data_IF_362580328517
#
_entry.id   IF_362580328517
#
_cell.length_a   1.000
_cell.length_b   1.000
_cell.length_c   1.000
_cell.angle_alpha   90.00
_cell.angle_beta   90.00
_cell.angle_gamma   90.00
#
_symmetry.space_group_name_H-M   'P 1'
#
loop_
_entity.id
_entity.type
_entity.pdbx_description
1 polymer ?
#
# COMPACT_ATOMS: atom_id res chain seq x y z
N UNK A 1 -13.82 7.30 5.56
CA UNK A 1 -12.36 6.49 5.99
C UNK A 1 -12.70 4.59 5.84
N UNK A 2 -11.79 4.09 4.56
CA UNK A 2 -11.74 2.93 4.60
C UNK A 2 -11.47 2.16 5.72
N UNK A 3 -12.16 0.76 6.18
CA UNK A 3 -11.89 0.15 7.06
C UNK A 3 -10.11 -0.06 6.89
N UNK A 4 -9.37 -0.18 6.09
CA UNK A 4 -7.99 -0.68 6.12
C UNK A 4 -7.44 0.65 6.60
N UNK A 5 -7.60 2.14 6.32
CA UNK A 5 -7.33 3.17 6.85
C UNK A 5 -7.56 3.32 8.05
N UNK A 6 -8.56 2.65 8.80
CA UNK A 6 -8.45 2.64 10.39
C UNK A 6 -7.58 2.20 11.11
N UNK A 7 -6.99 0.54 10.25
CA UNK A 7 -6.11 0.14 10.86
C UNK A 7 -4.36 0.55 10.75
N UNK A 8 -4.86 1.02 9.64
CA UNK A 8 -3.78 2.08 9.69
C UNK A 8 -3.16 3.00 10.82
N UNK A 9 -4.29 3.45 11.03
CA UNK A 9 -4.15 5.11 11.95
C UNK A 9 -3.91 3.93 13.49
N UNK A 10 -4.81 3.15 13.78
CA UNK A 10 -4.43 2.06 15.02
C UNK A 10 -2.97 1.25 14.98
N UNK A 11 -2.62 1.09 13.90
CA UNK A 11 -0.99 0.67 13.46
C UNK A 11 -0.07 1.65 14.14
N UNK A 12 -0.06 3.01 14.12
CA UNK A 12 0.74 4.18 13.61
C UNK A 12 0.33 4.53 15.71
N UNK A 13 -0.83 4.33 15.52
CA UNK A 13 -0.91 4.79 17.38
C UNK A 13 0.14 3.82 18.27
N UNK A 14 0.01 2.78 17.62
CA UNK A 14 0.19 1.56 18.76
C UNK A 14 1.87 1.68 18.44
N UNK A 15 2.68 1.84 17.36
CA UNK A 15 3.64 2.51 16.83
C UNK A 15 4.10 3.26 18.04
N UNK A 16 3.71 4.22 18.25
CA UNK A 16 4.18 5.12 18.68
C UNK A 16 4.42 4.98 20.23
N UNK A 17 3.07 4.59 20.83
CA UNK A 17 3.31 3.46 22.13
C UNK A 17 4.63 3.37 22.30
N UNK A 18 4.33 2.40 21.46
CA UNK A 18 5.76 0.98 21.48
C UNK A 18 7.35 1.89 21.35
N UNK A 19 7.33 2.66 20.50
CA UNK A 19 8.37 3.93 20.29
C UNK A 19 8.54 4.48 21.57
N UNK A 20 7.71 5.23 22.51
CA UNK A 20 7.49 5.58 23.63
C UNK A 20 8.60 4.57 24.83
N UNK A 21 7.98 3.70 24.77
CA UNK A 21 9.05 2.55 25.72
C UNK A 21 10.19 2.59 25.72
N UNK A 22 10.38 2.33 24.03
CA UNK A 22 12.09 2.26 23.55
C UNK A 22 12.73 3.26 23.66
N UNK A 23 12.09 4.67 24.26
CA UNK A 23 12.70 5.80 24.14
C UNK A 23 12.78 6.34 25.66
N UNK A 24 12.07 5.74 26.57
CA UNK A 24 11.86 5.74 28.08
C UNK A 24 13.23 5.78 28.72
N UNK A 25 14.47 4.80 28.21
CA UNK A 25 15.57 4.63 28.87
C UNK A 25 16.52 6.03 28.43
N UNK A 26 15.78 6.80 27.61
CA UNK A 26 16.36 8.26 26.73
C UNK A 26 16.02 9.78 27.25
N UNK A 27 14.65 9.01 27.82
CA UNK A 27 13.67 10.75 27.67
C UNK A 27 13.19 10.30 28.75
N UNK A 28 13.61 11.27 29.92
CA UNK A 28 12.91 11.35 31.59
C UNK A 28 11.14 11.46 31.39
N UNK A 29 10.53 10.23 31.86
CA UNK A 29 8.81 10.14 32.07
C UNK A 29 8.14 9.81 30.86
N UNK A 30 7.43 8.54 30.82
CA UNK A 30 6.78 8.10 29.47
C UNK A 30 6.20 9.26 28.88
N UNK A 31 5.17 10.01 29.17
CA UNK A 31 4.55 11.08 28.54
C UNK A 31 5.55 11.88 27.14
N UNK A 32 6.78 12.27 27.89
CA UNK A 32 7.51 12.91 27.53
C UNK A 32 8.05 12.42 25.69
N UNK A 33 8.50 10.82 26.33
CA UNK A 33 9.06 9.60 25.42
C UNK A 33 7.71 9.76 24.11
N UNK A 34 6.59 9.80 24.81
CA UNK A 34 5.31 9.16 24.07
C UNK A 34 4.42 10.96 22.90
N UNK A 35 5.06 11.86 23.62
CA UNK A 35 5.62 13.14 22.82
C UNK A 35 6.23 13.33 21.74
N UNK A 36 7.38 12.92 21.96
CA UNK A 36 8.53 12.37 21.48
C UNK A 36 8.13 11.30 20.20
N UNK A 37 7.71 10.33 20.23
CA UNK A 37 7.25 9.55 19.27
C UNK A 37 6.42 10.12 18.67
N UNK A 38 5.70 10.52 18.72
CA UNK A 38 4.55 11.05 18.45
C UNK A 38 4.77 12.02 16.90
N UNK A 39 6.12 12.90 17.28
CA UNK A 39 6.84 13.99 16.44
C UNK A 39 7.72 12.96 15.71
N UNK A 40 7.95 12.06 15.76
CA UNK A 40 8.48 11.28 14.83
C UNK A 40 7.47 10.57 13.58
N UNK A 41 6.28 10.68 13.60
CA UNK A 41 5.41 10.07 12.63
C UNK A 41 5.46 10.83 11.53
N UNK A 42 5.45 12.59 11.48
CA UNK A 42 5.20 13.02 10.00
C UNK A 42 6.58 12.70 9.04
N UNK A 43 7.73 12.13 10.04
CA UNK A 43 8.67 11.57 9.34
C UNK A 43 8.87 10.11 8.46
N UNK A 44 8.08 9.21 8.95
CA UNK A 44 7.27 8.30 8.38
C UNK A 44 6.68 8.25 7.51
N UNK A 45 5.72 9.45 7.57
CA UNK A 45 4.99 10.07 6.30
C UNK A 45 5.61 10.15 5.06
N UNK A 46 6.79 11.44 5.47
CA UNK A 46 7.40 11.73 4.56
C UNK A 46 8.50 10.54 3.64
N UNK A 47 9.16 9.85 4.34
CA UNK A 47 9.67 8.65 3.80
C UNK A 47 8.82 7.86 3.09
N UNK A 48 8.01 7.65 3.27
CA UNK A 48 6.64 6.80 2.23
C UNK A 48 6.25 7.71 1.77
N UNK A 49 6.00 8.51 1.38
CA UNK A 49 5.48 9.46 0.23
C UNK A 49 6.02 10.06 -0.96
N UNK A 50 7.78 10.23 0.17
CA UNK A 50 8.45 10.84 -0.67
C UNK A 50 9.09 8.83 -1.56
N UNK A 51 9.18 7.95 -0.68
CA UNK A 51 9.88 6.60 -1.63
C UNK A 51 8.74 6.84 -2.67
N UNK A 52 7.15 6.70 -2.54
CA UNK A 52 6.45 6.31 -3.56
C UNK A 52 6.55 7.12 -4.86
N UNK A 53 6.63 8.37 -4.95
CA UNK A 53 7.16 8.93 -5.80
C UNK A 53 8.66 8.90 -6.90
N UNK A 54 9.18 7.54 -5.97
CA UNK A 54 11.02 7.43 -6.85
C UNK A 54 11.10 6.70 -7.91
N UNK A 55 9.82 5.74 -8.19
CA UNK A 55 9.38 4.72 -9.01
C UNK A 55 9.73 4.95 -10.12
N UNK A 56 9.25 6.20 -10.70
CA UNK A 56 9.51 6.19 -12.31
C UNK A 56 10.42 7.20 -12.71
N UNK A 57 11.76 7.33 -11.46
CA UNK A 57 12.85 7.86 -11.70
C UNK A 57 14.07 6.84 -11.85
N UNK A 58 14.32 7.18 -12.92
CA UNK A 58 16.26 6.45 -13.56
C UNK A 58 17.35 7.42 -13.29
N UNK A 59 18.19 6.60 -12.78
CA UNK A 59 20.14 6.93 -13.11
C UNK A 59 20.14 8.03 -11.71
N UNK A 60 21.17 8.78 -12.20
CA UNK A 60 21.46 9.61 -11.04
C UNK A 60 20.30 10.64 -10.34
N UNK A 61 19.19 10.80 -11.14
CA UNK A 61 17.87 11.68 -10.39
C UNK A 61 17.64 10.89 -9.46
N UNK A 62 17.12 9.59 -9.34
CA UNK A 62 16.81 8.56 -8.28
C UNK A 62 17.99 8.80 -6.99
N UNK A 63 18.96 8.64 -7.00
CA UNK A 63 19.77 8.63 -5.94
C UNK A 63 19.66 10.02 -5.52
N UNK A 64 19.70 11.48 -6.20
CA UNK A 64 19.48 12.44 -5.72
C UNK A 64 18.18 12.41 -4.64
N UNK A 65 16.95 11.97 -5.33
CA UNK A 65 15.62 12.43 -4.06
C UNK A 65 15.92 11.12 -3.41
N UNK A 66 16.81 9.57 -2.99
CA UNK A 66 16.99 9.45 -1.78
C UNK A 66 17.62 10.25 -0.88
N UNK A 67 18.41 10.90 -1.16
CA UNK A 67 19.50 11.75 -0.37
C UNK A 67 18.93 13.05 -0.16
N UNK A 68 17.91 13.38 -0.85
CA UNK A 68 16.86 14.66 -0.31
C UNK A 68 15.84 14.22 0.75
N UNK A 69 15.30 13.11 0.43
CA UNK A 69 14.13 12.56 1.34
C UNK A 69 15.21 11.99 3.04
N UNK A 70 16.26 11.63 2.72
CA UNK A 70 16.92 11.35 3.73
C UNK A 70 17.61 12.46 4.74
N UNK A 71 18.05 13.44 3.86
CA UNK A 71 18.00 15.07 4.80
C UNK A 71 16.80 15.42 5.48
N UNK A 72 16.04 15.32 4.18
CA UNK A 72 14.36 16.02 4.92
C UNK A 72 14.23 15.53 6.31
N UNK A 73 14.18 14.01 6.03
CA UNK A 73 14.04 12.70 7.41
C UNK A 73 14.69 13.24 8.90
N UNK A 74 16.08 13.51 8.43
CA UNK A 74 17.27 13.65 9.89
C UNK A 74 16.55 15.03 10.03
N UNK A 75 16.27 16.68 9.18
CA UNK A 75 16.08 17.81 9.91
C UNK A 75 15.12 17.46 10.89
N UNK A 76 13.61 16.78 10.33
CA UNK A 76 12.68 16.86 11.05
C UNK A 76 12.84 15.85 12.47
N UNK A 77 13.43 14.97 12.11
CA UNK A 77 13.65 14.21 13.39
C UNK A 77 14.67 14.33 14.16
N UNK A 78 15.56 15.60 14.08
CA UNK A 78 16.21 16.37 15.17
C UNK A 78 15.37 17.54 15.18
N UNK A 79 14.44 18.29 14.88
CA UNK A 79 13.69 19.02 15.13
C UNK A 79 12.59 18.40 15.62
N UNK A 80 12.34 17.45 15.88
CA UNK A 80 11.39 16.90 16.53
C UNK A 80 11.79 16.42 18.20
N UNK A 81 13.26 15.98 18.35
CA UNK A 81 13.78 15.90 19.26
C UNK A 81 14.16 17.35 19.97
N UNK A 82 14.71 18.14 19.31
CA UNK A 82 14.47 19.86 19.92
C UNK A 82 13.60 19.94 20.28
N UNK A 83 11.97 20.48 19.89
CA UNK A 83 10.66 20.45 20.02
C UNK A 83 10.57 19.99 21.28
N UNK A 84 10.77 18.26 21.13
CA UNK A 84 10.49 17.84 22.63
C UNK A 84 11.28 17.95 24.17
N UNK A 85 12.98 18.37 23.73
CA UNK A 85 13.49 18.88 24.44
C UNK A 85 13.09 20.34 25.16
N UNK A 86 13.31 21.72 24.06
CA UNK A 86 12.49 22.66 24.97
C UNK A 86 11.27 22.76 24.90
N UNK A 87 10.28 21.69 24.92
CA UNK A 87 8.93 22.21 25.81
C UNK A 87 9.16 21.36 26.89
N UNK A 88 10.05 20.25 27.87
CA UNK A 88 10.06 19.58 28.76
C UNK A 88 11.60 19.97 29.72
N UNK A 89 12.39 19.78 28.80
CA UNK A 89 13.86 20.11 29.62
C UNK A 89 13.97 21.42 29.75
N UNK A 90 13.89 22.48 29.55
CA UNK A 90 14.05 23.74 29.79
C UNK A 90 15.48 24.08 29.05
N UNK A 91 16.10 23.20 27.91
CA UNK A 91 17.23 23.03 27.17
C UNK A 91 18.47 22.44 28.43
N UNK A 92 18.40 21.96 29.59
CA UNK A 92 19.82 21.35 29.49
C UNK A 92 19.80 20.61 29.12
N UNK A 93 21.37 21.14 28.07
CA UNK A 93 22.41 20.62 27.42
C UNK A 93 22.66 19.57 27.69
N UNK A 94 22.99 19.30 28.86
CA UNK A 94 23.81 17.87 29.29
C UNK A 94 23.19 17.10 29.82
N UNK A 95 21.94 16.37 29.30
CA UNK A 95 21.22 15.02 29.22
C UNK A 95 20.33 15.02 28.01
N UNK A 96 20.99 15.44 27.54
CA UNK A 96 20.60 14.51 25.66
C UNK A 96 21.37 13.05 25.92
N UNK A 97 20.97 12.01 25.99
CA UNK A 97 21.81 10.80 25.00
C UNK A 97 22.20 10.83 23.91
N UNK A 98 23.58 10.60 23.93
CA UNK A 98 24.25 10.51 22.56
C UNK A 98 23.68 9.48 21.30
N UNK A 99 23.03 8.21 21.86
CA UNK A 99 21.97 7.09 21.30
C UNK A 99 21.28 8.05 20.59
N UNK A 100 20.28 9.05 21.18
CA UNK A 100 19.53 9.92 20.35
C UNK A 100 19.58 11.10 19.42
N UNK A 101 21.14 11.57 19.56
CA UNK A 101 21.70 12.53 18.71
C UNK A 101 21.79 11.66 17.27
N UNK A 102 22.29 10.43 17.57
CA UNK A 102 22.87 9.36 16.09
C UNK A 102 21.75 9.41 15.29
N UNK A 103 22.21 9.72 13.81
CA UNK A 103 21.11 9.82 12.69
C UNK A 103 20.77 8.64 12.33
N UNK A 104 21.94 7.52 12.33
CA UNK A 104 21.74 6.19 12.36
C UNK A 104 20.55 5.79 13.05
N UNK A 105 20.45 5.91 14.43
CA UNK A 105 19.59 5.53 14.87
C UNK A 105 18.23 5.55 14.95
N UNK A 106 17.91 7.32 14.60
CA UNK A 106 16.75 7.27 14.17
C UNK A 106 15.94 6.82 12.72
N UNK A 107 16.90 6.67 11.79
CA UNK A 107 16.90 5.63 10.82
C UNK A 107 16.00 4.27 10.64
N UNK A 108 17.04 3.69 11.45
CA UNK A 108 16.75 2.53 11.81
C UNK A 108 15.34 2.10 12.51
N UNK A 109 15.35 3.17 13.50
CA UNK A 109 14.08 3.41 14.37
C UNK A 109 12.46 3.23 13.25
N UNK A 110 13.16 4.09 12.65
CA UNK A 110 11.88 4.62 11.80
C UNK A 110 11.28 4.00 10.78
N UNK A 111 12.79 3.32 9.95
CA UNK A 111 12.59 2.24 9.30
C UNK A 111 11.91 0.76 9.75
N UNK A 112 12.07 0.48 10.73
CA UNK A 112 12.09 -0.75 11.80
C UNK A 112 10.23 -0.64 11.38
N UNK A 113 9.93 0.62 11.72
CA UNK A 113 7.97 0.10 11.92
C UNK A 113 7.32 0.77 11.40
N UNK A 114 8.44 1.46 9.56
CA UNK A 114 7.24 1.48 8.02
C UNK A 114 7.77 -0.10 7.48
N UNK A 115 8.50 -1.12 7.70
CA UNK A 115 8.48 -2.29 7.59
C UNK A 115 8.03 -3.17 8.22
N UNK A 116 7.31 -3.52 8.90
CA UNK A 116 6.94 -3.34 10.12
C UNK A 116 5.52 -3.34 9.30
N UNK A 117 5.20 -2.05 9.18
CA UNK A 117 3.90 -1.61 8.73
C UNK A 117 3.41 -3.10 7.28
N UNK A 118 4.87 -2.09 6.74
CA UNK A 118 4.45 -3.09 4.84
C UNK A 118 4.34 -4.81 5.47
N UNK A 119 4.85 -4.84 6.00
CA UNK A 119 4.50 -6.58 6.33
C UNK A 119 3.35 -6.90 6.50
N UNK A 120 2.45 -6.27 7.67
CA UNK A 120 1.71 -6.41 8.41
C UNK A 120 0.43 -6.40 7.49
N UNK A 121 0.24 -5.14 6.68
CA UNK A 121 -0.59 -4.30 5.38
C UNK A 121 -0.20 -5.01 4.00
N UNK A 122 0.84 -5.42 4.12
CA UNK A 122 1.44 -5.93 2.65
C UNK A 122 -0.04 -6.76 1.82
N UNK A 123 0.06 -6.82 0.77
CA UNK A 123 -1.16 -7.51 -0.02
C UNK A 123 -0.59 -9.05 -0.31
N UNK A 124 -1.25 -9.73 0.28
CA UNK A 124 -0.74 -11.04 0.00
C UNK A 124 -0.57 -11.20 -1.54
N UNK A 125 0.31 -11.46 -2.05
CA UNK A 125 0.64 -12.12 -3.42
C UNK A 125 -0.65 -13.53 -3.54
N UNK A 126 -1.09 -13.62 -4.91
CA UNK A 126 -2.26 -14.77 -4.20
C UNK A 126 -1.43 -16.06 -4.58
N UNK A 127 -1.67 -16.91 -3.27
CA UNK A 127 -1.38 -18.46 -3.30
C UNK A 127 -1.97 -18.84 -4.45
N UNK A 128 -1.11 -19.97 -5.29
CA UNK A 128 -1.81 -20.95 -6.15
C UNK A 128 -2.82 -21.32 -5.25
N UNK A 129 -3.68 -21.53 -5.80
CA UNK A 129 -4.79 -22.47 -5.27
C UNK A 129 -6.22 -21.79 -4.63
N UNK A 130 -6.40 -20.68 -4.56
CA UNK A 130 -7.39 -19.96 -4.00
C UNK A 130 -8.76 -20.10 -4.91
N UNK A 131 -10.08 -20.61 -4.30
CA UNK A 131 -10.75 -20.87 -4.95
C UNK A 131 -12.42 -19.69 -4.74
N UNK A 132 -13.40 -19.57 -5.68
CA UNK A 132 -14.86 -19.04 -5.46
C UNK A 132 -15.43 -19.62 -5.86
N UNK A 133 -16.45 -19.60 -5.01
CA UNK A 133 -17.74 -20.15 -5.56
C UNK A 133 -18.66 -19.35 -5.66
N UNK A 134 -19.33 -19.53 -6.44
CA UNK A 134 -20.69 -18.83 -7.20
C UNK A 134 -21.73 -19.70 -7.74
N UNK A 135 -22.82 -18.76 -7.83
CA UNK A 135 -23.74 -19.67 -8.56
C UNK A 135 -24.11 -19.34 -10.07
N UNK A 136 -24.31 -20.17 -10.67
CA UNK A 136 -24.07 -20.78 -12.11
C UNK A 136 -25.27 -21.14 -12.66
N UNK A 137 -26.75 -20.88 -13.36
CA UNK A 137 -27.71 -21.67 -13.62
C UNK A 137 -28.61 -22.47 -12.49
N UNK A 138 -28.80 -21.98 -11.49
CA UNK A 138 -28.84 -22.42 -10.43
C UNK A 138 -28.34 -23.75 -10.07
N UNK A 139 -27.07 -23.78 -10.18
CA UNK A 139 -26.02 -24.39 -10.03
C UNK A 139 -24.51 -23.71 -8.98
N UNK A 140 -24.53 -24.23 -7.55
CA UNK A 140 -23.20 -23.68 -6.97
C UNK A 140 -21.88 -24.50 -7.92
N UNK A 141 -21.17 -23.69 -7.98
CA UNK A 141 -19.82 -23.64 -9.04
C UNK A 141 -18.62 -23.60 -8.70
N UNK A 142 -18.08 -24.26 -8.22
CA UNK A 142 -16.13 -23.60 -7.54
C UNK A 142 -15.35 -23.16 -8.99
N UNK A 143 -14.82 -22.20 -9.16
CA UNK A 143 -14.03 -21.53 -9.89
C UNK A 143 -12.63 -21.02 -9.27
N UNK A 144 -11.52 -22.12 -10.04
CA UNK A 144 -10.12 -21.57 -9.32
C UNK A 144 -9.37 -20.08 -10.27
N UNK A 145 -9.16 -19.15 -9.16
CA UNK A 145 -9.45 -17.67 -8.87
C UNK A 145 -8.14 -18.02 -10.61
N UNK A 146 -6.90 -18.85 -10.33
CA UNK A 146 -6.32 -18.87 -11.13
C UNK A 146 -6.29 -18.95 -12.45
N UNK A 147 -7.31 -19.65 -12.43
CA UNK A 147 -7.96 -19.74 -14.27
C UNK A 147 -8.80 -18.52 -15.18
N UNK A 148 -9.28 -17.56 -13.99
CA UNK A 148 -10.02 -16.77 -14.59
C UNK A 148 -9.79 -15.77 -14.98
N UNK A 149 -9.75 -15.16 -16.70
CA UNK A 149 -9.15 -14.24 -16.60
C UNK A 149 -9.58 -12.83 -16.72
N UNK A 150 -10.62 -13.01 -17.13
CA UNK A 150 -11.60 -11.57 -16.47
C UNK A 150 -12.97 -11.98 -16.70
N UNK A 151 -13.80 -10.78 -15.99
CA UNK A 151 -15.35 -10.82 -16.16
C UNK A 151 -15.90 -9.64 -16.39
N UNK A 152 -16.93 -10.25 -17.61
CA UNK A 152 -17.79 -9.00 -17.95
C UNK A 152 -18.88 -8.56 -17.36
N UNK A 153 -19.47 -7.70 -17.17
CA UNK A 153 -20.51 -7.38 -16.71
C UNK A 153 -21.72 -7.02 -18.04
N UNK A 154 -22.74 -7.51 -18.14
CA UNK A 154 -23.76 -7.73 -18.91
C UNK A 154 -25.54 -7.23 -18.61
N UNK A 155 -25.25 -5.95 -18.52
CA UNK A 155 -26.69 -5.45 -17.91
C UNK A 155 -26.84 -6.02 -16.35
N UNK A 156 -27.55 -7.13 -16.20
CA UNK A 156 -28.74 -7.70 -15.17
C UNK A 156 -27.31 -8.91 -14.54
N UNK A 157 -26.32 -9.18 -15.49
CA UNK A 157 -25.56 -10.52 -14.92
C UNK A 157 -24.08 -10.22 -15.36
N UNK A 158 -23.37 -10.82 -14.88
CA UNK A 158 -21.59 -10.68 -15.08
C UNK A 158 -21.52 -12.32 -15.61
N UNK A 159 -20.51 -12.31 -16.42
CA UNK A 159 -20.09 -13.44 -16.83
C UNK A 159 -18.47 -13.51 -16.49
N UNK A 160 -18.02 -14.95 -15.76
CA UNK A 160 -16.65 -15.19 -15.52
C UNK A 160 -15.77 -15.51 -16.61
N UNK A 161 -15.08 -15.35 -17.12
CA UNK A 161 -14.47 -16.16 -18.12
C UNK A 161 -13.14 -16.72 -18.03
N UNK A 162 -12.77 -18.24 -17.65
CA UNK A 162 -11.82 -18.56 -17.37
C UNK A 162 -11.01 -18.64 -18.81
N UNK A 163 -9.45 -19.51 -18.64
CA UNK A 163 -8.28 -19.79 -19.19
C UNK A 163 -8.62 -20.49 -20.40
N UNK A 164 -9.44 -21.41 -19.95
CA UNK A 164 -9.75 -23.01 -20.99
C UNK A 164 -10.88 -22.01 -22.20
N UNK A 165 -11.47 -21.13 -21.91
CA UNK A 165 -12.61 -20.70 -22.92
C UNK A 165 -13.83 -20.90 -21.71
N UNK A 166 -14.13 -21.62 -20.77
CA UNK A 166 -14.86 -21.87 -20.10
C UNK A 166 -15.86 -20.37 -19.55
N UNK A 167 -17.22 -20.19 -19.84
CA UNK A 167 -18.09 -18.89 -19.46
C UNK A 167 -18.93 -19.52 -17.86
N UNK A 168 -18.78 -18.75 -17.32
CA UNK A 168 -19.64 -19.26 -16.27
C UNK A 168 -20.89 -17.97 -15.49
N UNK A 169 -21.84 -17.73 -16.28
CA UNK A 169 -23.33 -16.72 -15.79
C UNK A 169 -23.56 -16.64 -14.13
N UNK A 170 -23.70 -15.51 -13.74
CA UNK A 170 -23.60 -15.42 -12.40
C UNK A 170 -24.55 -13.67 -12.16
N UNK A 171 -25.06 -13.69 -10.82
CA UNK A 171 -25.65 -12.27 -10.74
C UNK A 171 -24.87 -12.02 -9.73
N UNK A 172 -23.90 -11.63 -9.29
CA UNK A 172 -22.46 -11.02 -8.67
C UNK A 172 -22.59 -9.91 -9.23
N UNK A 173 -22.91 -8.77 -8.66
CA UNK A 173 -22.65 -7.66 -9.63
C UNK A 173 -20.61 -7.32 -9.43
N UNK A 174 -20.73 -6.71 -10.88
CA UNK A 174 -18.58 -6.61 -11.08
C UNK A 174 -18.24 -5.88 -9.99
N UNK A 175 -18.80 -4.84 -9.08
CA UNK A 175 -18.38 -4.36 -7.89
C UNK A 175 -18.19 -4.99 -6.94
N UNK A 176 -18.73 -6.28 -6.90
CA UNK A 176 -18.69 -7.03 -5.63
C UNK A 176 -17.49 -8.13 -6.18
N UNK A 177 -17.43 -8.65 -7.51
CA UNK A 177 -16.34 -8.96 -7.69
C UNK A 177 -15.02 -8.50 -7.86
N UNK A 178 -15.11 -7.34 -7.66
CA UNK A 178 -13.61 -6.23 -7.72
C UNK A 178 -13.32 -6.19 -6.15
N UNK A 179 -14.07 -6.46 -5.08
CA UNK A 179 -13.93 -6.74 -3.67
C UNK A 179 -13.39 -8.13 -3.53
N UNK A 180 -14.34 -9.57 -4.16
CA UNK A 180 -13.75 -10.66 -3.54
C UNK A 180 -12.40 -10.53 -4.76
N UNK A 181 -11.88 -10.28 -5.88
CA UNK A 181 -11.24 -10.70 -6.35
C UNK A 181 -10.03 -9.64 -6.16
N UNK A 182 -8.76 -9.83 -5.40
CA UNK A 182 -7.61 -9.21 -5.14
C UNK A 182 -6.97 -9.45 -6.08
N UNK A 183 -6.35 -8.56 -6.76
CA UNK A 183 -5.15 -8.45 -7.85
C UNK A 183 -5.98 -8.32 -9.34
N UNK A 184 -7.02 -8.55 -9.11
CA UNK A 184 -8.07 -7.91 -10.57
C UNK A 184 -7.93 -6.32 -10.78
N UNK A 185 -8.04 -6.08 -12.08
CA UNK A 185 -7.40 -4.47 -12.12
C UNK A 185 -8.98 -4.49 -13.42
N UNK A 186 -9.88 -3.32 -12.88
CA UNK A 186 -11.13 -2.61 -13.49
C UNK A 186 -10.63 -2.08 -14.56
N UNK A 187 -11.11 -2.19 -15.70
CA UNK A 187 -10.17 -1.48 -17.15
C UNK A 187 -11.31 -0.42 -17.51
N UNK A 188 -13.06 -1.02 -17.52
CA UNK A 188 -14.07 -0.79 -18.28
C UNK A 188 -15.04 -0.73 -16.93
N UNK A 189 -15.99 0.23 -16.82
CA UNK A 189 -17.65 0.15 -16.50
C UNK A 189 -18.43 -1.96 -16.12
N UNK A 190 -17.71 -2.02 -17.73
CA UNK A 190 -17.93 -3.43 -17.39
C UNK A 190 -17.20 -4.92 -17.30
N UNK A 191 -15.59 -4.37 -17.36
CA UNK A 191 -14.91 -5.28 -17.36
C UNK A 191 -13.87 -5.10 -16.38
N UNK A 192 -13.60 -6.19 -15.78
CA UNK A 192 -12.38 -6.52 -14.71
C UNK A 192 -11.91 -7.61 -14.95
N UNK A 193 -10.00 -7.58 -15.62
CA UNK A 193 -9.43 -8.08 -15.90
C UNK A 193 -8.17 -8.89 -14.66
N UNK A 194 -7.53 -9.75 -14.89
CA UNK A 194 -6.86 -10.79 -14.56
C UNK A 194 -5.53 -10.02 -15.01
N UNK A 195 -4.67 -9.02 -14.56
CA UNK A 195 -3.55 -8.80 -15.05
C UNK A 195 -2.11 -9.88 -15.38
N UNK A 196 -2.25 -10.95 -14.69
CA UNK A 196 -1.41 -11.88 -15.02
C UNK A 196 -1.57 -12.65 -16.72
N UNK A 197 -2.89 -12.52 -17.06
CA UNK A 197 -3.21 -12.86 -19.04
C UNK A 197 -3.38 -11.87 -19.31
N UNK A 198 -2.70 -10.49 -18.93
CA UNK A 198 -3.39 -9.49 -19.70
C UNK A 198 -2.38 -8.74 -19.88
N UNK A 199 -2.07 -8.06 -21.30
CA UNK A 199 -0.77 -7.36 -21.70
C UNK A 199 -1.59 -5.62 -22.29
N UNK A 200 -1.16 -4.39 -22.27
CA UNK A 200 -1.35 -3.38 -22.39
C UNK A 200 -1.04 -3.10 -23.35
N UNK A 201 -2.40 -2.66 -24.77
CA UNK A 201 -2.35 -2.48 -26.36
C UNK A 201 -2.53 -1.21 -26.07
N UNK A 202 -1.78 0.25 -26.30
CA UNK A 202 -2.75 1.15 -26.50
C UNK A 202 -3.83 2.01 -25.22
N UNK A 203 -4.99 2.22 -26.10
CA UNK A 203 -6.13 2.05 -25.53
C UNK A 203 -6.56 0.85 -25.05
N UNK A 204 -6.43 0.04 -25.25
CA UNK A 204 -7.22 -1.63 -24.87
C UNK A 204 -5.79 -2.38 -23.97
N UNK A 205 -6.85 -3.31 -23.43
CA UNK A 205 -6.48 -4.74 -22.86
C UNK A 205 -6.22 -5.53 -23.85
N UNK A 206 -5.22 -6.37 -24.01
CA UNK A 206 -5.08 -7.63 -24.90
C UNK A 206 -5.37 -8.67 -23.70
N UNK A 207 -6.33 -9.66 -23.63
CA UNK A 207 -6.42 -10.75 -22.47
C UNK A 207 -6.49 -11.82 -23.09
N UNK A 208 -5.38 -12.83 -22.99
CA UNK A 208 -5.01 -14.09 -22.81
C UNK A 208 -4.95 -14.10 -24.57
N UNK A 209 -4.13 -13.27 -25.12
CA UNK A 209 -3.67 -12.67 -26.43
C UNK A 209 -4.85 -13.34 -27.52
N UNK A 210 -6.06 -12.70 -26.93
CA UNK A 210 -7.24 -12.86 -28.26
C UNK A 210 -8.36 -12.20 -28.01
N UNK A 211 -8.58 -11.67 -26.44
CA UNK A 211 -9.47 -10.42 -25.88
C UNK A 211 -8.97 -9.24 -26.15
N UNK A 212 -9.58 -8.38 -27.02
CA UNK A 212 -9.59 -6.81 -27.00
C UNK A 212 -10.65 -6.54 -26.46
N UNK A 213 -9.71 -5.60 -25.20
CA UNK A 213 -10.99 -5.10 -23.95
C UNK A 213 -10.79 -3.66 -24.25
N UNK A 214 -11.56 -3.01 -24.34
CA UNK A 214 -11.19 -1.37 -24.25
C UNK A 214 -11.66 -0.61 -23.14
N UNK A 215 -10.55 0.14 -23.31
CA UNK A 215 -10.57 0.88 -21.27
C UNK A 215 -11.23 2.57 -21.43
N UNK A 216 -12.32 2.39 -20.52
CA UNK A 216 -12.66 3.77 -20.29
C UNK A 216 -11.85 4.82 -19.89
N UNK A 217 -12.22 5.96 -20.53
CA UNK A 217 -11.45 7.20 -20.26
C UNK A 217 -11.28 7.42 -18.63
N UNK A 218 -12.44 7.24 -17.88
CA UNK A 218 -12.47 7.17 -16.24
C UNK A 218 -11.16 6.14 -15.96
N UNK A 219 -11.25 5.02 -16.01
CA UNK A 219 -10.29 4.18 -15.66
C UNK A 219 -8.61 4.35 -16.47
N UNK A 220 -8.37 4.89 -17.32
CA UNK A 220 -7.41 5.27 -18.02
C UNK A 220 -5.92 5.45 -17.39
N UNK A 221 -5.98 6.10 -17.01
CA UNK A 221 -5.07 6.55 -15.91
C UNK A 221 -4.91 5.47 -14.82
N UNK A 222 -5.74 5.03 -13.78
CA UNK A 222 -5.19 3.65 -13.04
C UNK A 222 -4.49 2.54 -14.14
N UNK A 223 -4.97 2.20 -15.11
CA UNK A 223 -4.87 1.12 -15.77
C UNK A 223 -2.95 1.47 -16.36
N UNK A 224 -3.12 2.16 -16.77
CA UNK A 224 -1.41 2.73 -17.45
C UNK A 224 -0.64 3.14 -16.24
N UNK A 225 -0.82 3.04 -15.34
CA UNK A 225 -0.28 3.13 -14.12
C UNK A 225 0.01 1.85 -13.35
N UNK A 226 -1.10 0.84 -13.29
CA UNK A 226 -0.40 -0.30 -13.03
C UNK A 226 0.40 -0.96 -13.77
N UNK A 227 0.25 -0.97 -15.63
CA UNK A 227 0.68 -1.63 -16.35
C UNK A 227 2.35 -0.94 -16.64
N UNK A 228 2.60 0.07 -16.59
CA UNK A 228 3.63 0.83 -16.54
C UNK A 228 4.88 1.07 -15.50
N UNK A 229 4.53 0.46 -14.65
CA UNK A 229 4.95 0.46 -12.82
C UNK A 229 5.70 -0.37 -12.97
#
# INVERSE_FOLDING_TARGET
>A
MTKKQIHKIIYWLIASFLLAILLQNSIPYFWNAWLTALFFLPIAFLIKYGIQKIGPLKGLKKWIRYFFISMVSLYWGYLAITLAYWYFLELKAGSIEKTLINPVFIWVIIGFFILLEQIIFKKKKKSYGETISIFSDRKKTIIKINNLIYIESRGDFTLAILSDGSQYKNNIKISEWEQQLDGFIRIHRSFLVNPDFSTLNGNEVVVNAQYHLPISRSYKEKVNDFFNS
#
